data_IF_536172096786
#
_entry.id   IF_536172096786
#
_cell.length_a   1.000
_cell.length_b   1.000
_cell.length_c   1.000
_cell.angle_alpha   90.00
_cell.angle_beta   90.00
_cell.angle_gamma   90.00
#
_symmetry.space_group_name_H-M   'P 1'
#
loop_
_entity.id
_entity.type
_entity.pdbx_description
1 polymer ?
#
# COMPACT_ATOMS: atom_id res chain seq x y z
N UNK A 1 -21.57 -22.29 -1.18
CA UNK A 1 -20.56 -22.24 -2.26
C UNK A 1 -20.39 -24.16 -2.61
N UNK A 2 -19.33 -24.63 -3.16
CA UNK A 2 -19.22 -25.94 -3.33
C UNK A 2 -17.69 -26.18 -3.65
N UNK A 3 -17.27 -26.41 -3.12
CA UNK A 3 -16.24 -27.08 -3.42
C UNK A 3 -15.26 -27.82 -4.04
N UNK A 4 -14.12 -28.29 -4.46
CA UNK A 4 -13.42 -29.33 -5.08
C UNK A 4 -12.11 -29.30 -5.15
N UNK A 5 -11.45 -30.48 -4.67
CA UNK A 5 -10.07 -30.66 -4.30
C UNK A 5 -9.52 -30.84 -5.21
N UNK A 6 -8.34 -29.89 -5.53
CA UNK A 6 -7.80 -30.34 -7.12
C UNK A 6 -6.11 -30.17 -6.78
N UNK A 7 -5.05 -30.49 -7.11
CA UNK A 7 -3.58 -30.70 -7.23
C UNK A 7 -3.16 -29.74 -7.81
N UNK A 8 -1.48 -29.63 -7.73
CA UNK A 8 -0.99 -28.57 -8.48
C UNK A 8 -0.76 -28.83 -10.11
N UNK A 9 -1.31 -29.71 -10.16
CA UNK A 9 -1.21 -30.29 -12.11
C UNK A 9 -2.72 -29.33 -12.22
N UNK A 10 -3.06 -29.23 -11.80
CA UNK A 10 -4.71 -27.50 -12.43
C UNK A 10 -4.23 -26.73 -11.91
N UNK A 11 -4.02 -26.22 -10.51
CA UNK A 11 -3.70 -25.23 -10.12
C UNK A 11 -2.18 -24.65 -9.66
N UNK A 12 -1.40 -25.17 -10.42
CA UNK A 12 0.08 -24.90 -10.06
C UNK A 12 0.42 -24.28 -8.96
N UNK A 13 0.68 -22.66 -8.71
CA UNK A 13 0.82 -22.36 -7.39
C UNK A 13 -0.27 -21.80 -6.53
N UNK A 14 -1.32 -21.20 -7.55
CA UNK A 14 -2.30 -20.82 -6.91
C UNK A 14 -3.12 -21.54 -6.06
N UNK A 15 -3.75 -21.26 -4.41
CA UNK A 15 -3.98 -21.82 -3.92
C UNK A 15 -5.45 -22.38 -3.56
N UNK A 16 -6.62 -21.30 -4.96
CA UNK A 16 -7.73 -21.67 -5.27
C UNK A 16 -8.23 -21.11 -6.20
N UNK A 17 -9.18 -21.41 -7.04
CA UNK A 17 -9.71 -20.50 -8.19
C UNK A 17 -11.28 -20.66 -8.22
N UNK A 18 -11.58 -19.71 -8.64
CA UNK A 18 -13.24 -19.70 -8.91
C UNK A 18 -13.71 -20.39 -10.41
N UNK A 19 -14.78 -21.46 -10.75
CA UNK A 19 -15.50 -21.29 -11.92
C UNK A 19 -16.59 -20.26 -12.12
N UNK A 20 -16.58 -19.05 -12.33
CA UNK A 20 -17.44 -17.99 -12.22
C UNK A 20 -18.85 -18.66 -12.55
N UNK A 21 -18.62 -19.35 -13.57
CA UNK A 21 -20.20 -19.67 -14.40
C UNK A 21 -20.75 -20.68 -13.24
N UNK A 22 -20.49 -21.47 -12.30
CA UNK A 22 -21.02 -22.32 -11.95
C UNK A 22 -20.59 -22.20 -10.06
N UNK A 23 -19.68 -21.34 -10.00
CA UNK A 23 -19.73 -20.74 -8.61
C UNK A 23 -18.68 -21.95 -7.19
N UNK A 24 -18.25 -22.66 -8.11
CA UNK A 24 -17.38 -23.61 -7.66
C UNK A 24 -16.00 -23.32 -7.31
N UNK A 25 -15.64 -23.52 -6.26
CA UNK A 25 -14.31 -23.44 -5.87
C UNK A 25 -13.43 -24.42 -6.34
N UNK A 26 -12.32 -24.47 -6.82
CA UNK A 26 -11.34 -25.88 -6.83
C UNK A 26 -10.07 -24.87 -6.23
N UNK A 27 -9.85 -25.92 -5.07
CA UNK A 27 -9.11 -25.67 -3.50
C UNK A 27 -7.67 -26.70 -3.74
N UNK A 28 -6.15 -25.77 -4.05
CA UNK A 28 -4.91 -26.46 -4.46
C UNK A 28 -4.23 -27.33 -3.17
N UNK A 29 -4.47 -28.51 -2.83
CA UNK A 29 -4.65 -29.27 -1.82
C UNK A 29 -3.13 -29.54 -1.32
N UNK A 30 -2.30 -29.37 -2.48
CA UNK A 30 -0.67 -29.22 -2.32
C UNK A 30 -0.22 -28.05 -1.80
N UNK A 31 -0.95 -26.76 -1.58
CA UNK A 31 -0.10 -25.58 -0.76
C UNK A 31 -1.29 -25.24 0.49
N UNK A 32 -2.51 -25.67 0.48
CA UNK A 32 -3.69 -25.59 0.92
C UNK A 32 -3.07 -25.53 2.45
N UNK A 33 -2.51 -26.31 2.92
CA UNK A 33 -2.46 -27.09 4.33
C UNK A 33 -1.02 -26.05 4.70
N UNK A 34 -0.38 -25.52 4.19
CA UNK A 34 0.57 -24.31 4.39
C UNK A 34 -0.09 -22.85 5.25
N UNK A 35 -1.67 -22.47 4.77
CA UNK A 35 -2.13 -21.62 4.81
C UNK A 35 -2.59 -22.27 6.61
N UNK A 36 -3.14 -20.77 7.92
CA UNK A 36 -3.69 -20.91 8.61
C UNK A 36 -5.27 -20.60 8.33
N UNK A 37 -6.03 -21.02 9.14
CA UNK A 37 -7.69 -21.02 9.37
C UNK A 37 -8.05 -19.17 8.51
N UNK A 38 -7.44 -18.03 9.11
CA UNK A 38 -7.74 -16.95 8.59
C UNK A 38 -7.16 -16.47 6.39
N UNK A 39 -6.39 -16.87 6.86
CA UNK A 39 -5.77 -17.00 5.08
C UNK A 39 -6.50 -18.30 4.67
N UNK A 40 -6.75 -18.82 4.57
CA UNK A 40 -7.67 -19.41 3.84
C UNK A 40 -8.97 -19.38 3.57
N UNK A 41 -9.68 -18.62 5.16
CA UNK A 41 -10.69 -17.80 4.61
C UNK A 41 -10.79 -16.44 3.76
N UNK A 42 -9.45 -15.65 4.25
CA UNK A 42 -9.21 -14.85 3.25
C UNK A 42 -9.54 -15.26 1.66
N UNK A 43 -8.34 -16.03 1.16
CA UNK A 43 -8.80 -16.64 0.38
C UNK A 43 -9.77 -17.41 -0.84
N UNK A 44 -10.66 -18.51 0.48
CA UNK A 44 -12.34 -18.33 0.03
C UNK A 44 -13.33 -16.86 -0.53
N UNK A 45 -13.07 -16.12 0.39
CA UNK A 45 -13.47 -14.91 0.55
C UNK A 45 -13.37 -14.16 -0.79
N UNK A 46 -12.03 -14.41 -1.10
CA UNK A 46 -11.52 -13.41 -2.26
C UNK A 46 -12.05 -14.39 -3.53
N UNK A 47 -12.55 -15.64 -3.84
CA UNK A 47 -12.65 -16.66 -4.90
C UNK A 47 -14.56 -16.34 -4.87
N UNK A 48 -14.98 -15.98 -3.55
CA UNK A 48 -16.44 -15.24 -3.60
C UNK A 48 -16.54 -13.90 -4.11
N UNK A 49 -15.53 -12.91 -4.14
CA UNK A 49 -15.73 -12.17 -4.97
C UNK A 49 -15.67 -12.53 -6.03
N UNK A 50 -15.16 -12.67 -6.35
CA UNK A 50 -15.18 -12.87 -8.05
C UNK A 50 -16.50 -13.33 -8.18
N UNK A 51 -17.14 -14.59 -8.06
CA UNK A 51 -18.43 -14.77 -8.89
C UNK A 51 -19.32 -14.04 -8.37
N UNK A 52 -19.70 -13.68 -6.23
CA UNK A 52 -20.35 -13.03 -6.50
C UNK A 52 -20.65 -11.46 -6.96
N UNK A 53 -19.71 -10.51 -7.27
CA UNK A 53 -19.62 -9.19 -7.89
C UNK A 53 -19.67 -9.69 -9.69
N UNK A 54 -19.38 -10.79 -10.35
CA UNK A 54 -19.12 -11.35 -11.60
C UNK A 54 -18.35 -10.48 -12.23
N UNK A 55 -17.29 -10.05 -11.51
CA UNK A 55 -15.79 -9.21 -11.83
C UNK A 55 -14.68 -10.40 -12.00
N UNK A 56 -13.91 -9.94 -12.91
CA UNK A 56 -12.13 -10.23 -12.93
C UNK A 56 -11.65 -9.45 -12.19
N UNK A 57 -11.91 -8.26 -11.72
CA UNK A 57 -10.92 -7.17 -11.22
C UNK A 57 -10.62 -7.76 -9.90
N UNK A 58 -8.98 -8.16 -9.69
CA UNK A 58 -8.74 -8.66 -8.73
C UNK A 58 -8.44 -8.09 -7.55
N UNK A 59 -8.43 -6.45 -7.74
CA UNK A 59 -8.94 -5.47 -6.80
C UNK A 59 -9.87 -5.59 -5.81
N UNK A 60 -11.20 -5.55 -7.17
CA UNK A 60 -12.92 -5.64 -6.56
C UNK A 60 -12.89 -6.76 -5.11
N UNK A 61 -12.70 -7.51 -5.82
CA UNK A 61 -12.19 -9.51 -5.18
C UNK A 61 -11.57 -9.55 -4.06
N UNK A 62 -10.74 -8.54 -3.51
CA UNK A 62 -9.70 -8.49 -2.58
C UNK A 62 -10.03 -7.63 -1.68
N UNK A 63 -11.33 -6.51 -2.06
CA UNK A 63 -11.64 -5.84 -1.43
C UNK A 63 -13.15 -6.65 -0.44
N UNK A 64 -13.59 -7.23 -1.24
CA UNK A 64 -14.52 -8.19 -1.02
C UNK A 64 -14.08 -9.40 0.39
N UNK A 65 -13.06 -9.70 0.26
CA UNK A 65 -12.38 -10.19 1.17
C UNK A 65 -12.13 -9.49 2.44
N UNK A 66 -11.35 -8.81 2.35
CA UNK A 66 -10.89 -7.59 3.16
C UNK A 66 -12.29 -7.41 4.19
N UNK A 67 -13.57 -7.02 3.50
CA UNK A 67 -14.49 -6.68 4.35
C UNK A 67 -15.00 -7.82 5.11
N UNK A 68 -15.32 -9.13 4.07
CA UNK A 68 -15.73 -10.38 4.79
C UNK A 68 -14.89 -11.48 6.18
N UNK A 69 -13.40 -10.94 5.81
CA UNK A 69 -12.64 -11.16 7.01
C UNK A 69 -12.67 -9.92 8.26
N UNK A 70 -13.16 -8.87 8.02
CA UNK A 70 -12.78 -8.08 8.77
C UNK A 70 -13.50 -7.93 10.27
N UNK A 71 -12.89 -8.05 11.12
CA UNK A 71 -13.17 -8.00 12.36
C UNK A 71 -13.49 -9.86 12.90
N UNK A 72 -13.43 -10.86 12.30
CA UNK A 72 -13.29 -12.24 12.64
C UNK A 72 -11.85 -12.88 12.98
N UNK A 73 -10.96 -11.86 13.09
CA UNK A 73 -9.74 -11.97 14.01
C UNK A 73 -8.82 -10.82 14.47
N UNK A 74 -8.32 -11.27 15.50
CA UNK A 74 -7.15 -9.91 15.83
C UNK A 74 -6.13 -9.61 15.06
N UNK A 75 -5.94 -8.22 14.40
CA UNK A 75 -5.83 -7.99 13.43
C UNK A 75 -5.78 -7.75 11.66
N UNK A 76 -6.94 -8.45 11.72
CA UNK A 76 -8.00 -8.90 10.81
C UNK A 76 -7.02 -8.21 9.34
N UNK A 77 -7.00 -6.95 9.32
CA UNK A 77 -7.01 -5.83 8.13
C UNK A 77 -5.43 -5.68 8.00
N UNK A 78 -4.20 -6.38 8.81
CA UNK A 78 -3.22 -6.79 8.88
C UNK A 78 -2.78 -7.92 7.96
N UNK A 79 -3.57 -8.79 8.70
CA UNK A 79 -3.68 -10.40 8.41
C UNK A 79 -3.72 -10.29 6.65
N UNK A 80 -5.24 -9.28 6.24
CA UNK A 80 -5.40 -10.04 4.68
C UNK A 80 -4.33 -8.81 3.78
N UNK A 81 -3.54 -8.10 4.45
CA UNK A 81 -2.04 -7.72 3.47
C UNK A 81 -1.18 -8.70 3.18
N UNK A 82 -1.04 -9.12 4.71
CA UNK A 82 0.23 -10.45 4.70
C UNK A 82 -0.41 -11.37 4.14
N UNK A 83 -1.31 -12.28 3.49
CA UNK A 83 -2.14 -13.36 2.83
C UNK A 83 -1.55 -13.01 1.81
N UNK A 84 -1.85 -11.62 1.22
CA UNK A 84 -1.61 -11.09 -0.12
C UNK A 84 -0.22 -11.29 -0.85
N UNK A 85 0.52 -10.99 0.32
CA UNK A 85 1.83 -11.22 0.15
C UNK A 85 2.67 -12.75 0.29
N UNK A 86 1.93 -13.78 1.16
CA UNK A 86 2.69 -14.68 1.43
C UNK A 86 1.47 -15.67 0.43
N UNK A 87 1.01 -15.72 -0.52
CA UNK A 87 0.60 -16.07 -1.57
C UNK A 87 1.16 -15.60 -2.75
N UNK A 88 2.35 -14.86 -2.94
CA UNK A 88 3.03 -14.47 -3.79
C UNK A 88 2.50 -13.31 -4.75
N UNK A 89 1.59 -12.64 -4.38
CA UNK A 89 1.27 -11.47 -5.43
C UNK A 89 2.30 -10.23 -4.91
N UNK A 90 2.95 -9.72 -6.14
CA UNK A 90 4.23 -8.97 -6.50
C UNK A 90 3.62 -7.41 -6.88
N UNK A 91 2.32 -7.53 -7.60
CA UNK A 91 1.73 -6.31 -7.92
C UNK A 91 1.79 -5.38 -6.49
N UNK A 92 2.38 -4.28 -7.03
CA UNK A 92 2.37 -3.07 -5.93
C UNK A 92 0.99 -2.27 -6.20
N UNK A 93 0.61 -2.32 -6.97
CA UNK A 93 -1.05 -0.90 -7.33
C UNK A 93 -1.87 -2.28 -6.39
N UNK A 94 -2.19 -3.24 -6.84
CA UNK A 94 -2.71 -4.43 -6.17
C UNK A 94 -2.98 -4.03 -4.80
N UNK A 95 -1.55 -4.87 -3.68
CA UNK A 95 -1.28 -4.54 -2.62
C UNK A 95 -1.52 -2.81 -1.99
N UNK A 96 -1.27 -1.77 -3.15
CA UNK A 96 -1.28 -0.84 -2.33
C UNK A 96 -3.01 -0.17 -2.29
N UNK A 97 -3.63 -1.17 -3.41
CA UNK A 97 -5.04 -0.80 -3.22
C UNK A 97 -5.56 -1.12 -1.98
N UNK A 98 -5.30 -2.43 -1.35
CA UNK A 98 -5.90 -3.08 -0.33
C UNK A 98 -5.69 -2.31 0.70
N UNK A 99 -4.21 -1.56 1.20
CA UNK A 99 -3.55 -1.25 1.90
C UNK A 99 -4.68 0.08 2.17
N UNK A 100 -4.61 0.70 1.17
CA UNK A 100 -5.48 1.90 1.19
C UNK A 100 -6.94 1.56 1.75
N UNK A 101 -7.79 0.43 1.39
CA UNK A 101 -8.75 0.22 1.99
C UNK A 101 -8.88 -0.34 3.19
N UNK A 102 -7.78 -0.67 3.59
CA UNK A 102 -7.39 -1.26 5.17
C UNK A 102 -7.53 -0.16 6.17
N UNK A 103 -6.61 1.00 5.49
CA UNK A 103 -6.68 2.20 6.17
C UNK A 103 -7.55 3.07 6.73
N UNK A 104 -8.50 2.71 5.33
CA UNK A 104 -9.57 3.55 5.44
C UNK A 104 -10.83 2.56 6.60
N UNK A 105 -11.14 1.67 6.45
CA UNK A 105 -11.74 1.04 7.67
C UNK A 105 -11.55 1.28 8.89
N UNK A 106 -9.72 1.32 8.86
CA UNK A 106 -9.32 1.48 10.72
C UNK A 106 -9.57 2.83 10.88
N UNK A 107 -9.22 3.91 10.15
CA UNK A 107 -9.75 5.45 10.36
C UNK A 107 -11.26 5.76 10.37
N UNK A 108 -11.88 5.02 9.92
CA UNK A 108 -13.77 4.97 9.96
C UNK A 108 -14.08 4.59 11.57
N UNK A 109 -13.00 3.77 12.06
CA UNK A 109 -13.42 2.97 13.38
C UNK A 109 -13.07 4.09 14.02
N UNK A 110 -11.99 5.07 13.81
CA UNK A 110 -11.77 6.43 14.73
C UNK A 110 -10.16 6.15 14.77
N UNK A 111 -9.31 5.35 14.22
CA UNK A 111 -7.80 5.20 14.43
C UNK A 111 -7.33 6.76 13.65
N UNK A 112 -7.20 7.54 14.57
CA UNK A 112 -6.24 8.98 13.69
C UNK A 112 -5.42 8.38 13.18
N UNK A 113 -4.22 7.80 13.35
CA UNK A 113 -3.27 7.28 12.89
C UNK A 113 -3.06 6.71 11.20
N UNK A 114 -4.34 6.14 11.24
CA UNK A 114 -5.15 5.60 10.29
C UNK A 114 -5.37 6.30 8.82
N UNK A 115 -6.04 7.39 9.23
CA UNK A 115 -6.49 8.75 9.01
C UNK A 115 -5.46 9.69 8.50
N UNK A 116 -4.79 9.58 9.14
CA UNK A 116 -3.40 10.64 8.60
C UNK A 116 -2.11 9.86 7.56
N UNK A 117 -2.26 8.33 7.91
CA UNK A 117 -1.47 8.02 6.92
C UNK A 117 -2.32 7.88 5.79
N UNK A 118 -3.29 7.26 5.44
CA UNK A 118 -4.23 7.39 4.05
C UNK A 118 -3.94 8.73 3.51
N UNK A 119 -4.43 9.90 4.24
CA UNK A 119 -3.49 11.76 4.02
C UNK A 119 -2.66 11.57 3.12
N UNK A 120 -0.94 10.76 3.79
CA UNK A 120 -0.23 10.92 3.35
C UNK A 120 0.35 10.27 1.97
N UNK A 121 -0.37 9.34 2.11
CA UNK A 121 -0.15 8.56 0.48
C UNK A 121 -1.15 8.99 -0.45
N UNK A 122 -2.29 9.53 0.21
CA UNK A 122 -2.98 10.69 -1.35
C UNK A 122 -1.82 11.94 -1.80
N UNK A 123 -1.32 12.70 -0.78
CA UNK A 123 -0.70 13.72 -0.56
C UNK A 123 0.79 13.25 -1.58
N UNK A 124 1.30 12.08 -1.39
CA UNK A 124 2.53 11.17 -2.04
C UNK A 124 2.63 10.95 -3.50
N UNK A 125 1.16 10.95 -4.03
CA UNK A 125 0.81 10.37 -5.44
C UNK A 125 0.16 11.25 -5.99
N UNK A 126 0.01 12.70 -4.97
CA UNK A 126 -0.31 13.54 -5.89
C UNK A 126 1.10 14.68 -6.23
N UNK A 127 1.47 14.87 -5.53
CA UNK A 127 3.14 14.92 -5.73
C UNK A 127 3.69 14.47 -7.04
N UNK A 128 3.86 13.07 -7.10
CA UNK A 128 4.15 12.39 -8.34
C UNK A 128 3.74 12.64 -9.28
N UNK A 129 2.37 12.69 -9.07
CA UNK A 129 1.75 13.36 -10.65
C UNK A 129 2.09 14.90 -11.05
N UNK A 130 1.98 15.60 -9.91
CA UNK A 130 2.19 17.21 -9.97
C UNK A 130 3.84 17.39 -10.82
N UNK A 131 4.69 16.49 -10.10
CA UNK A 131 6.00 16.91 -10.55
C UNK A 131 6.34 15.77 -11.61
N UNK A 132 5.47 15.17 -12.58
CA UNK A 132 5.63 13.75 -14.00
C UNK A 132 4.82 14.98 -14.50
N UNK A 133 4.17 15.76 -14.30
CA UNK A 133 3.66 16.60 -15.36
C UNK A 133 4.49 17.85 -15.33
N UNK A 134 5.70 18.63 -14.14
CA UNK A 134 6.33 19.14 -14.42
C UNK A 134 7.33 19.13 -15.75
N UNK A 135 8.28 18.47 -15.73
CA UNK A 135 8.79 17.77 -16.33
C UNK A 135 8.41 17.78 -18.27
N UNK A 136 7.05 17.78 -18.17
CA UNK A 136 6.54 17.34 -19.71
C UNK A 136 6.07 19.06 -20.14
N UNK A 137 5.38 19.90 -19.23
CA UNK A 137 5.18 21.00 -19.09
C UNK A 137 5.81 21.92 -18.83
N UNK A 138 7.02 21.86 -18.15
CA UNK A 138 7.97 23.05 -18.25
C UNK A 138 8.63 23.68 -19.74
N UNK A 139 7.56 23.57 -20.75
CA UNK A 139 7.57 24.83 -21.47
C UNK A 139 6.21 25.40 -21.32
N UNK A 140 5.64 26.08 -20.40
CA UNK A 140 5.17 27.56 -20.63
C UNK A 140 4.47 27.18 -18.98
N UNK A 141 4.98 28.22 -18.12
CA UNK A 141 4.56 28.76 -16.37
C UNK A 141 3.21 28.91 -16.59
N UNK A 142 2.55 28.03 -15.41
CA UNK A 142 1.02 28.98 -15.40
C UNK A 142 0.89 30.31 -14.64
N UNK A 143 0.36 31.04 -14.99
CA UNK A 143 -0.17 32.27 -14.78
C UNK A 143 -2.09 31.91 -13.74
N UNK A 144 -2.07 32.03 -12.91
CA UNK A 144 -2.74 32.37 -12.01
C UNK A 144 -4.10 33.19 -12.34
N UNK A 145 -4.91 33.52 -12.57
CA UNK A 145 -6.28 34.71 -12.66
C UNK A 145 -7.20 33.74 -11.41
N UNK A 146 -7.26 34.67 -10.78
CA UNK A 146 -8.36 34.67 -9.09
C UNK A 146 -9.17 35.46 -8.66
N UNK A 147 -10.78 35.22 -8.92
CA UNK A 147 -11.48 36.81 -8.58
C UNK A 147 -11.39 36.69 -7.26
N UNK A 148 -11.52 37.98 -6.70
CA UNK A 148 -11.90 38.05 -5.17
C UNK A 148 -12.83 38.63 -4.80
N UNK A 149 -13.58 38.11 -3.50
CA UNK A 149 -14.95 38.37 -2.72
C UNK A 149 -15.54 39.83 -2.86
N UNK A 150 -15.01 40.40 -3.67
CA UNK A 150 -15.28 41.92 -4.28
C UNK A 150 -15.44 42.28 -5.41
N UNK A 151 -15.40 41.04 -6.10
CA UNK A 151 -15.58 41.30 -7.82
C UNK A 151 -13.92 41.42 -8.75
N UNK A 152 -13.01 41.98 -8.25
CA UNK A 152 -11.90 42.34 -8.94
C UNK A 152 -11.29 41.29 -9.43
N UNK A 153 -10.59 40.92 -10.42
CA UNK A 153 -9.54 40.30 -10.72
C UNK A 153 -8.57 40.39 -11.07
N UNK A 154 -7.68 39.19 -9.73
CA UNK A 154 -5.92 40.12 -10.04
C UNK A 154 -5.27 38.86 -10.26
N UNK A 155 -4.48 39.53 -11.21
CA UNK A 155 -3.62 38.65 -11.59
C UNK A 155 -1.84 38.14 -11.26
N UNK A 156 -1.63 37.04 -10.42
CA UNK A 156 0.11 37.46 -10.06
C UNK A 156 0.33 36.54 -10.32
N UNK A 157 1.98 37.02 -10.55
CA UNK A 157 2.95 36.12 -11.29
C UNK A 157 3.79 35.75 -9.58
N UNK A 158 3.59 34.32 -9.33
CA UNK A 158 4.07 34.19 -8.36
C UNK A 158 5.88 33.89 -8.83
N UNK A 159 6.85 34.95 -8.00
CA UNK A 159 8.34 34.30 -8.11
C UNK A 159 8.82 33.60 -6.65
N UNK A 160 8.61 32.34 -6.66
CA UNK A 160 8.96 31.39 -5.70
C UNK A 160 10.51 31.36 -5.34
N UNK A 161 10.94 31.50 -4.47
CA UNK A 161 12.19 31.46 -3.94
C UNK A 161 12.05 30.04 -3.27
N UNK A 162 12.86 28.97 -3.90
CA UNK A 162 12.62 27.51 -3.24
C UNK A 162 13.47 27.54 -2.10
N UNK A 163 12.68 27.04 -0.87
CA UNK A 163 13.34 26.54 0.28
C UNK A 163 13.44 25.23 -0.04
N UNK A 164 14.60 24.16 -0.42
CA UNK A 164 14.51 22.50 -0.78
C UNK A 164 14.35 22.43 0.83
N UNK A 165 13.33 21.20 1.47
CA UNK A 165 13.22 20.36 2.21
C UNK A 165 13.16 19.11 1.87
N UNK A 166 14.59 18.70 1.77
CA UNK A 166 14.66 16.95 1.37
C UNK A 166 14.49 16.38 2.78
N UNK A 167 13.46 15.18 2.99
CA UNK A 167 13.44 14.24 3.99
C UNK A 167 14.61 13.95 5.04
N UNK A 168 14.96 14.27 6.15
CA UNK A 168 16.25 13.71 6.35
C UNK A 168 15.80 12.92 7.39
N UNK A 169 16.52 11.96 7.26
CA UNK A 169 16.38 10.64 8.15
C UNK A 169 18.29 10.78 8.75
N UNK A 170 17.52 11.39 9.97
CA UNK A 170 18.93 11.92 10.69
C UNK A 170 18.79 12.39 12.01
N UNK A 171 19.49 13.35 12.84
CA UNK A 171 19.55 13.77 13.69
C UNK A 171 20.40 14.96 13.80
N UNK A 172 19.40 16.36 14.60
CA UNK A 172 19.99 17.61 14.15
C UNK A 172 20.62 18.21 15.65
N UNK A 173 21.97 17.97 15.90
CA UNK A 173 22.61 18.25 17.55
C UNK A 173 23.31 19.83 17.05
N UNK A 174 23.03 20.96 18.00
CA UNK A 174 23.69 22.03 18.29
C UNK A 174 24.06 22.78 16.69
N UNK A 175 22.89 22.65 15.65
CA UNK A 175 23.20 23.28 14.58
C UNK A 175 23.97 22.50 13.26
N UNK A 176 24.38 21.26 13.46
CA UNK A 176 25.00 20.07 13.06
C UNK A 176 23.84 18.61 12.83
N UNK A 177 24.04 18.51 11.27
CA UNK A 177 23.10 17.28 10.79
C UNK A 177 23.88 16.17 10.84
N UNK A 178 23.60 15.04 11.35
CA UNK A 178 23.94 13.74 11.33
C UNK A 178 23.30 12.81 10.69
N UNK A 179 23.47 12.40 9.20
CA UNK A 179 22.76 11.36 8.92
C UNK A 179 22.57 9.47 9.63
N UNK A 180 21.87 9.34 9.51
CA UNK A 180 21.96 7.67 10.18
C UNK A 180 23.07 7.02 9.62
N UNK A 181 23.14 7.00 8.69
CA UNK A 181 23.92 6.44 7.63
C UNK A 181 25.40 6.63 8.66
N UNK A 182 26.12 8.37 8.77
CA UNK A 182 27.02 8.49 9.00
C UNK A 182 26.99 8.00 10.53
N UNK A 183 26.55 8.02 11.37
CA UNK A 183 26.24 7.73 12.48
C UNK A 183 26.59 5.74 12.81
N UNK A 184 25.90 5.07 11.81
CA UNK A 184 26.35 3.70 11.80
C UNK A 184 27.57 3.25 10.95
N UNK A 185 28.10 3.88 10.53
CA UNK A 185 29.38 3.76 10.08
C UNK A 185 30.59 4.17 11.10
N UNK A 186 30.37 5.52 11.65
CA UNK A 186 30.82 5.84 12.86
C UNK A 186 30.73 4.29 13.65
N UNK A 187 29.78 3.94 14.07
CA UNK A 187 29.64 3.24 15.06
C UNK A 187 30.52 1.46 14.65
N UNK A 188 30.84 1.29 13.38
CA UNK A 188 31.29 0.00 12.92
C UNK A 188 32.77 0.47 12.99
N UNK A 189 33.25 1.53 12.90
CA UNK A 189 34.37 1.89 12.84
C UNK A 189 35.20 1.87 14.04
N UNK A 190 34.71 2.03 15.17
CA UNK A 190 34.90 2.12 16.61
C UNK A 190 34.59 0.81 16.81
N UNK A 191 33.59 -0.26 16.47
CA UNK A 191 33.74 -2.12 16.76
C UNK A 191 34.79 -2.02 16.08
N UNK A 192 35.33 -2.31 14.89
CA UNK A 192 36.67 -2.49 13.95
C UNK A 192 37.81 -2.34 14.77
N UNK A 193 37.90 -0.78 15.01
CA UNK A 193 39.42 -0.27 16.16
C UNK A 193 39.19 -0.97 17.07
N UNK A 194 38.25 -1.35 18.29
CA UNK A 194 38.29 -2.13 19.72
C UNK A 194 38.22 -3.25 19.11
N UNK A 195 37.96 -4.42 18.10
CA UNK A 195 38.76 -5.93 17.69
C UNK A 195 40.03 -5.94 17.17
N UNK A 196 40.45 -4.65 16.53
CA UNK A 196 41.84 -4.69 16.12
C UNK A 196 43.25 -4.24 17.01
N UNK A 197 42.74 -3.46 18.38
CA UNK A 197 43.44 -3.35 19.36
C UNK A 197 44.20 -4.53 20.59
N UNK A 198 43.32 -5.55 20.49
CA UNK A 198 43.16 -6.77 20.76
C UNK A 198 44.04 -7.67 20.19
#
# INVERSE_FOLDING_TARGET
MKYKQVGRDQLQNCPAEVDMATGVISINMDVWDDYDDFEKSFVIAHEVGHYVLDTDDEKEADLYALKAVYKTAPKSLRRSIQTLYRIGIVDTERMMSLYKHALSIDAQEGNQAAAIELQSIDNDFNQQFYTNQKTEKEMKKPMYIYRRADGAEVIETVTETKKKGHGLNGVNLGGYYFSFTNIMLIVIAVMLFVIYKK
#
